data_IF_921306088235
#
_entry.id   IF_921306088235
#
_cell.length_a   1.000
_cell.length_b   1.000
_cell.length_c   1.000
_cell.angle_alpha   90.00
_cell.angle_beta   90.00
_cell.angle_gamma   90.00
#
_symmetry.space_group_name_H-M   'P 1'
#
loop_
_entity.id
_entity.type
_entity.pdbx_description
1 polymer ?
#
# COMPACT_ATOMS: atom_id res chain seq x y z
N UNK A 1 11.80 -1.86 -12.10
CA UNK A 1 11.36 -0.80 -11.76
C UNK A 1 9.84 -0.92 -12.25
N UNK A 2 9.43 -1.05 -13.35
CA UNK A 2 7.76 -1.40 -13.43
C UNK A 2 7.70 -2.63 -12.92
N UNK A 3 8.09 -4.04 -12.66
CA UNK A 3 7.64 -4.85 -11.64
C UNK A 3 7.80 -4.50 -10.41
N UNK A 4 8.65 -3.46 -9.56
CA UNK A 4 8.63 -3.22 -8.47
C UNK A 4 7.60 -2.15 -7.93
N UNK A 5 6.86 -1.39 -9.15
CA UNK A 5 5.99 -0.64 -9.19
C UNK A 5 4.54 -1.46 -8.75
N UNK A 6 4.23 -2.54 -9.20
CA UNK A 6 2.97 -3.28 -8.69
C UNK A 6 2.56 -3.44 -6.82
N UNK A 7 4.27 -3.27 -6.40
CA UNK A 7 3.65 -3.52 -5.25
C UNK A 7 2.47 -2.62 -4.66
N UNK A 8 2.81 -0.70 -5.07
CA UNK A 8 2.02 0.18 -4.90
C UNK A 8 0.13 -0.13 -5.85
N UNK A 9 0.28 -1.16 -6.73
CA UNK A 9 -0.68 -1.17 -7.52
C UNK A 9 -1.55 -2.68 -7.19
N UNK A 10 -1.12 -3.93 -6.86
CA UNK A 10 -2.18 -4.85 -6.54
C UNK A 10 -1.31 -5.59 -5.26
N UNK A 11 -0.19 -4.79 -4.64
CA UNK A 11 -0.04 -5.50 -3.52
C UNK A 11 -1.16 -4.99 -2.48
N UNK A 12 -0.53 -5.45 -0.78
CA UNK A 12 -1.36 -5.55 0.27
C UNK A 12 -1.58 -4.35 0.72
N UNK A 13 -0.70 -3.27 0.73
CA UNK A 13 -0.43 -2.33 0.94
C UNK A 13 -0.43 -0.87 -0.40
N UNK A 14 -0.58 -2.05 -1.47
CA UNK A 14 -1.05 -0.31 -2.62
C UNK A 14 -2.32 -0.31 -3.09
N UNK A 15 -2.14 0.74 -3.94
CA UNK A 15 -3.84 1.72 -4.28
C UNK A 15 -4.94 1.45 -4.29
N UNK A 16 -5.06 -0.19 -4.93
CA UNK A 16 -6.19 -0.91 -4.94
C UNK A 16 -7.10 -1.21 -3.47
N UNK A 17 -5.64 -1.68 -2.32
CA UNK A 17 -5.90 -1.60 -1.06
C UNK A 17 -6.75 -0.91 -0.52
N UNK A 18 -6.13 0.04 -0.70
CA UNK A 18 -6.18 1.70 -0.07
C UNK A 18 -7.74 2.13 -0.38
N UNK A 19 -8.02 2.27 -1.72
CA UNK A 19 -9.58 2.45 -2.69
C UNK A 19 -10.56 1.47 -1.79
N UNK A 20 -10.22 0.27 -1.81
CA UNK A 20 -11.42 -0.68 -1.52
C UNK A 20 -11.43 -0.65 -0.26
N UNK A 21 -10.66 -0.85 0.68
CA UNK A 21 -10.39 -0.44 1.98
C UNK A 21 -11.27 1.07 2.47
N UNK A 22 -11.19 2.03 1.88
CA UNK A 22 -11.83 3.03 2.59
C UNK A 22 -13.29 3.65 2.31
N UNK A 23 -13.29 2.97 0.91
CA UNK A 23 -15.08 2.78 0.35
C UNK A 23 -15.80 1.89 1.21
N UNK A 24 -14.97 0.67 1.94
CA UNK A 24 -15.90 -0.24 2.44
C UNK A 24 -16.32 0.06 3.35
N UNK A 25 -15.23 1.45 4.27
CA UNK A 25 -15.58 1.76 5.67
C UNK A 25 -16.48 2.75 5.57
N UNK A 26 -16.49 3.44 4.76
CA UNK A 26 -17.13 4.52 4.11
C UNK A 26 -18.46 4.35 4.01
N UNK A 27 -19.05 2.98 3.16
CA UNK A 27 -20.50 2.60 3.12
C UNK A 27 -21.24 2.52 4.27
N UNK A 28 -20.46 1.81 5.48
CA UNK A 28 -20.97 1.82 6.94
C UNK A 28 -20.76 2.50 7.99
N UNK A 29 -19.84 3.96 7.68
CA UNK A 29 -19.54 4.95 8.71
C UNK A 29 -21.06 5.66 8.71
N UNK A 30 -21.79 5.92 10.40
CA UNK A 30 -22.61 6.68 10.29
C UNK A 30 -22.40 8.11 10.65
N UNK A 31 -21.10 8.57 10.86
CA UNK A 31 -21.13 9.79 10.92
C UNK A 31 -20.97 10.21 9.70
N UNK A 32 -21.36 11.65 9.24
CA UNK A 32 -20.99 12.20 7.71
C UNK A 32 -20.45 12.87 7.14
N UNK A 33 -19.34 13.63 8.40
CA UNK A 33 -18.19 13.97 8.03
C UNK A 33 -17.09 12.97 8.27
N UNK A 34 -17.11 12.23 8.87
CA UNK A 34 -16.07 10.77 8.60
C UNK A 34 -16.30 9.66 6.93
N UNK A 35 -17.98 9.51 6.96
CA UNK A 35 -18.03 9.01 5.67
C UNK A 35 -17.67 9.42 4.59
N UNK A 36 -18.03 11.09 4.20
CA UNK A 36 -17.73 12.18 3.40
C UNK A 36 -15.95 12.19 2.88
N UNK A 37 -14.96 12.01 4.06
CA UNK A 37 -13.78 12.01 4.36
C UNK A 37 -13.49 10.68 3.48
N UNK A 38 -13.77 9.49 3.60
CA UNK A 38 -13.70 8.25 3.85
C UNK A 38 -13.64 7.93 2.35
N UNK A 39 -14.61 8.41 1.71
CA UNK A 39 -15.44 8.18 0.33
C UNK A 39 -14.45 9.42 -0.79
N UNK A 40 -14.30 10.24 -0.18
CA UNK A 40 -12.96 11.20 -1.20
C UNK A 40 -11.49 10.55 -0.87
N UNK A 41 -11.44 10.22 0.08
CA UNK A 41 -9.93 9.47 -0.38
C UNK A 41 -10.40 8.15 -0.95
N UNK A 42 -11.00 7.37 -1.24
CA UNK A 42 -11.22 6.19 -1.87
C UNK A 42 -11.30 6.72 -3.27
N UNK A 43 -11.77 8.03 -3.35
CA UNK A 43 -11.85 7.71 -4.77
C UNK A 43 -10.25 8.67 -5.31
N UNK A 44 -9.79 9.23 -4.38
CA UNK A 44 -8.58 9.62 -4.95
C UNK A 44 -7.46 8.71 -4.96
N UNK A 45 -7.50 7.41 -4.38
CA UNK A 45 -7.08 6.63 -4.70
C UNK A 45 -6.99 5.68 -5.30
N UNK A 46 -8.06 5.68 -6.23
CA UNK A 46 -8.55 5.30 -7.55
C UNK A 46 -7.65 6.08 -8.68
N UNK A 47 -7.19 7.36 -8.56
CA UNK A 47 -6.53 8.33 -9.30
C UNK A 47 -5.34 7.93 -9.25
N UNK A 48 -4.79 7.96 -7.41
CA UNK A 48 -3.68 7.13 -7.60
C UNK A 48 -3.06 5.89 -7.88
N UNK A 49 -4.18 4.64 -7.90
CA UNK A 49 -4.19 3.41 -9.00
C UNK A 49 -3.72 3.63 -10.56
N UNK A 50 -4.42 4.60 -10.73
CA UNK A 50 -4.21 5.53 -12.14
C UNK A 50 -2.88 5.48 -12.94
N UNK A 51 -2.67 6.44 -11.65
CA UNK A 51 -1.07 7.08 -11.99
C UNK A 51 -0.24 5.92 -12.04
N UNK A 52 -0.36 4.92 -11.07
CA UNK A 52 0.54 3.63 -11.14
C UNK A 52 0.37 2.62 -12.34
N UNK A 53 -0.79 2.76 -12.44
CA UNK A 53 -0.60 1.51 -13.83
C UNK A 53 -0.65 2.40 -14.64
N UNK A 54 -0.41 3.65 -15.02
CA UNK A 54 0.11 4.30 -16.29
C UNK A 54 1.44 4.14 -16.46
N UNK A 55 2.12 4.72 -14.99
CA UNK A 55 3.30 4.26 -15.27
C UNK A 55 3.72 2.64 -15.28
N UNK A 56 3.47 2.17 -15.02
CA UNK A 56 4.15 0.95 -15.55
C UNK A 56 3.80 0.23 -16.74
N UNK A 57 2.85 0.86 -17.14
CA UNK A 57 2.19 1.03 -19.04
C UNK A 57 2.95 1.55 -19.58
N UNK A 58 3.85 2.78 -19.42
CA UNK A 58 4.95 3.22 -20.18
C UNK A 58 6.40 2.82 -19.59
N UNK A 59 6.67 2.26 -18.55
CA UNK A 59 8.11 1.56 -18.26
C UNK A 59 7.84 0.30 -18.87
N UNK A 60 6.59 -0.27 -19.35
CA UNK A 60 6.81 -1.66 -20.34
C UNK A 60 6.62 -1.36 -21.84
N UNK A 61 6.42 -0.24 -22.04
CA UNK A 61 6.38 -0.13 -23.69
C UNK A 61 8.09 0.30 -24.16
N UNK A 62 8.12 0.92 -23.59
CA UNK A 62 9.82 0.72 -23.75
C UNK A 62 10.65 -0.35 -24.28
N UNK A 63 10.33 -1.62 -23.39
CA UNK A 63 10.75 -3.20 -23.23
C UNK A 63 10.42 -3.84 -24.31
N UNK A 64 8.93 -3.32 -24.69
CA UNK A 64 8.61 -3.51 -25.97
C UNK A 64 8.60 -3.36 -27.49
N UNK A 65 8.92 -1.55 -27.48
CA UNK A 65 9.90 -1.32 -28.51
C UNK A 65 11.06 -2.05 -29.07
N UNK A 66 12.20 -1.94 -27.71
CA UNK A 66 12.94 -3.02 -27.92
C UNK A 66 13.29 -4.78 -28.51
N UNK A 67 11.93 -5.48 -27.97
CA UNK A 67 11.62 -6.44 -28.68
C UNK A 67 11.34 -6.57 -29.91
N UNK A 68 10.32 -5.36 -30.39
CA UNK A 68 9.57 -5.26 -31.60
C UNK A 68 10.88 -4.65 -32.60
N UNK A 69 11.78 -4.42 -32.18
CA UNK A 69 12.98 -3.41 -33.52
C UNK A 69 13.83 -5.00 -33.68
N UNK A 70 13.97 -5.66 -32.70
CA UNK A 70 14.75 -6.92 -32.91
C UNK A 70 16.24 -6.43 -32.75
N UNK A 71 16.87 -5.60 -31.79
CA UNK A 71 17.59 -5.17 -31.57
C UNK A 71 18.76 -5.27 -31.29
N UNK A 72 18.26 -6.83 -30.24
CA UNK A 72 18.91 -7.51 -29.33
C UNK A 72 18.40 -9.28 -29.57
N UNK A 73 19.90 -9.80 -29.35
CA UNK A 73 20.16 -11.13 -29.54
C UNK A 73 18.90 -12.34 -28.88
N UNK A 74 18.61 -12.75 -28.79
CA UNK A 74 17.75 -13.68 -27.88
C UNK A 74 18.45 -13.79 -26.47
N UNK A 75 19.86 -14.06 -26.20
CA UNK A 75 20.39 -14.09 -25.14
C UNK A 75 20.59 -12.55 -24.14
N UNK A 76 20.58 -11.32 -24.93
CA UNK A 76 20.74 -10.44 -24.52
C UNK A 76 19.17 -10.07 -24.19
N UNK A 77 18.36 -10.38 -24.92
CA UNK A 77 16.53 -10.22 -24.30
C UNK A 77 16.29 -10.67 -23.48
N UNK A 78 16.59 -11.89 -23.10
CA UNK A 78 16.44 -12.97 -21.78
C UNK A 78 17.58 -12.34 -20.86
N UNK A 79 18.82 -11.86 -21.02
CA UNK A 79 19.29 -10.78 -19.81
C UNK A 79 18.74 -9.93 -19.85
N UNK A 80 18.58 -9.08 -20.24
CA UNK A 80 17.76 -7.57 -20.68
C UNK A 80 16.14 -7.28 -19.52
N UNK A 81 15.48 -8.54 -20.13
CA UNK A 81 14.24 -9.13 -19.33
C UNK A 81 14.74 -9.51 -18.04
N UNK A 82 15.63 -10.26 -17.53
CA UNK A 82 16.07 -10.46 -16.14
C UNK A 82 17.13 -9.63 -15.00
N UNK A 83 17.38 -8.84 -15.46
CA UNK A 83 18.19 -7.60 -15.16
C UNK A 83 17.35 -6.90 -14.48
N UNK A 84 17.73 -5.99 -13.14
CA UNK A 84 17.21 -4.86 -12.48
C UNK A 84 15.96 -5.14 -11.77
N UNK A 85 15.86 -6.82 -11.53
CA UNK A 85 14.30 -7.15 -10.20
C UNK A 85 13.23 -7.05 -11.47
N UNK A 86 13.09 -7.14 -12.99
CA UNK A 86 11.95 -7.60 -13.94
C UNK A 86 12.14 -9.07 -14.11
N UNK A 87 12.22 -10.18 -12.87
CA UNK A 87 12.31 -11.19 -12.67
C UNK A 87 10.61 -12.02 -13.80
N UNK A 88 9.84 -11.07 -13.55
CA UNK A 88 8.73 -12.54 -14.53
C UNK A 88 8.35 -12.41 -16.19
N UNK A 89 9.30 -12.50 -16.49
CA UNK A 89 9.21 -13.12 -18.03
C UNK A 89 7.62 -13.91 -17.86
N UNK A 90 6.88 -14.10 -16.68
CA UNK A 90 5.83 -14.81 -16.66
C UNK A 90 4.94 -13.09 -16.53
N UNK A 91 5.27 -12.43 -15.71
CA UNK A 91 4.16 -10.83 -16.20
C UNK A 91 3.82 -10.68 -17.64
N UNK A 92 4.99 -10.14 -18.22
CA UNK A 92 5.21 -9.63 -19.70
C UNK A 92 4.43 -10.96 -20.31
N UNK A 93 4.41 -12.50 -20.42
CA UNK A 93 3.69 -13.19 -20.99
C UNK A 93 2.43 -13.45 -21.08
N UNK A 94 1.94 -13.69 -19.77
CA UNK A 94 0.88 -13.51 -19.13
C UNK A 94 0.01 -12.17 -19.22
N UNK A 95 0.60 -11.14 -19.09
CA UNK A 95 -0.39 -9.82 -18.85
C UNK A 95 0.16 -8.81 -20.14
N UNK A 96 0.52 -9.58 -21.03
CA UNK A 96 1.18 -8.96 -22.52
C UNK A 96 1.83 -7.39 -22.30
N UNK A 97 2.77 -6.90 -21.15
CA UNK A 97 2.90 -6.14 -20.45
C UNK A 97 2.15 -4.86 -20.46
N UNK A 98 0.93 -5.30 -19.53
CA UNK A 98 -0.10 -4.31 -19.39
C UNK A 98 0.44 -4.59 -17.31
N UNK A 99 -0.38 -3.30 -16.70
CA UNK A 99 -0.30 -3.34 -15.32
C UNK A 99 -1.09 -4.80 -15.01
N UNK A 100 -0.78 -5.80 -13.93
CA UNK A 100 -1.25 -6.89 -13.10
C UNK A 100 -1.47 -6.60 -12.20
N UNK A 101 -2.88 -6.82 -11.92
CA UNK A 101 -3.38 -7.02 -10.57
C UNK A 101 -2.91 -7.93 -9.49
N UNK A 102 -1.11 -7.70 -9.33
CA UNK A 102 -0.52 -8.58 -8.63
C UNK A 102 0.52 -7.84 -7.38
N UNK A 103 1.01 -8.50 -6.78
CA UNK A 103 2.10 -7.17 -5.90
C UNK A 103 3.62 -7.87 -7.09
N UNK A 104 4.62 -7.52 -6.80
CA UNK A 104 5.55 -7.63 -7.16
C UNK A 104 6.45 -9.04 -7.34
N UNK A 105 5.96 -9.84 -6.82
CA UNK A 105 6.36 -11.35 -6.48
C UNK A 105 5.45 -12.08 -7.41
N UNK A 106 3.87 -11.37 -7.96
CA UNK A 106 3.61 -11.61 -8.99
C UNK A 106 2.11 -12.78 -7.81
N UNK A 107 1.61 -12.32 -6.73
CA UNK A 107 0.73 -12.98 -5.97
C UNK A 107 -0.21 -12.00 -6.19
N UNK A 108 -1.54 -12.50 -7.14
CA UNK A 108 -3.04 -12.07 -7.32
C UNK A 108 -3.62 -10.67 -6.02
N UNK A 109 -3.86 -9.79 -6.48
CA UNK A 109 -4.55 -9.11 -5.60
C UNK A 109 -5.73 -9.81 -5.09
N UNK A 110 -5.97 -9.82 -3.39
CA UNK A 110 -7.23 -10.23 -3.36
C UNK A 110 -8.15 -9.73 -1.91
N UNK A 111 -9.25 -9.47 -1.82
CA UNK A 111 -9.90 -8.52 -0.84
C UNK A 111 -9.61 -8.77 0.23
N UNK A 112 -8.86 -10.45 0.61
CA UNK A 112 -8.05 -10.34 1.81
C UNK A 112 -7.57 -9.67 2.66
N UNK A 113 -7.10 -8.28 1.54
CA UNK A 113 -5.84 -6.90 2.25
C UNK A 113 -7.04 -6.36 2.52
N UNK A 114 -8.06 -6.61 2.97
CA UNK A 114 -9.22 -5.72 2.88
C UNK A 114 -9.80 -5.70 4.62
N UNK A 115 -9.95 -5.06 5.33
CA UNK A 115 -9.82 -5.36 7.00
C UNK A 115 -11.23 -4.14 7.61
N UNK A 116 -12.22 -4.38 6.55
CA UNK A 116 -13.22 -3.22 7.70
C UNK A 116 -13.85 -4.34 8.22
N UNK A 117 -14.43 -3.76 9.44
CA UNK A 117 -14.88 -4.47 10.52
C UNK A 117 -15.63 -3.57 11.17
N UNK A 118 -16.66 -1.87 10.96
CA UNK A 118 -17.28 -1.58 11.19
C UNK A 118 -16.79 -0.65 12.80
N UNK A 119 -16.02 -1.59 13.16
CA UNK A 119 -15.31 -0.66 14.87
C UNK A 119 -14.59 0.83 14.09
N UNK A 120 -15.14 1.63 14.30
CA UNK A 120 -14.38 3.19 13.82
C UNK A 120 -13.40 3.38 13.89
N UNK A 121 -12.64 3.21 15.44
CA UNK A 121 -11.42 3.42 16.18
C UNK A 121 -10.52 2.33 15.68
N UNK A 122 -10.89 1.28 15.71
CA UNK A 122 -9.57 0.15 14.77
C UNK A 122 -9.75 0.35 13.15
N UNK A 123 -10.45 0.91 12.71
CA UNK A 123 -10.50 0.64 11.10
C UNK A 123 -9.80 2.25 10.90
N UNK A 124 -9.85 3.42 11.34
CA UNK A 124 -9.03 4.76 11.54
C UNK A 124 -7.28 3.78 11.57
N UNK A 125 -7.56 3.52 13.04
CA UNK A 125 -5.95 3.22 13.16
C UNK A 125 -5.31 2.03 11.93
N UNK A 126 -5.81 1.38 11.50
CA UNK A 126 -5.43 0.35 10.27
C UNK A 126 -5.22 1.21 9.19
N UNK A 127 -5.90 2.55 8.77
CA UNK A 127 -6.12 3.19 7.48
C UNK A 127 -4.74 3.81 7.85
N UNK A 128 -4.32 4.47 9.29
CA UNK A 128 -3.33 5.47 9.52
C UNK A 128 -1.45 4.42 9.26
N UNK A 129 -2.05 3.20 9.76
CA UNK A 129 -0.76 2.23 9.56
C UNK A 129 -0.62 1.58 8.00
N UNK A 130 -2.11 1.86 7.54
CA UNK A 130 -1.84 1.41 5.70
C UNK A 130 -1.02 2.49 5.00
N UNK A 131 -1.61 3.78 5.12
CA UNK A 131 -0.97 4.69 4.73
C UNK A 131 0.85 4.89 5.21
N UNK A 132 1.03 4.88 6.60
CA UNK A 132 2.38 4.94 6.85
C UNK A 132 3.15 3.29 6.05
N UNK A 133 2.86 2.08 5.97
CA UNK A 133 3.35 1.45 4.99
C UNK A 133 3.41 1.53 3.56
N UNK A 134 2.37 1.97 2.62
CA UNK A 134 2.48 2.70 1.45
C UNK A 134 3.93 3.66 1.24
N UNK A 135 3.63 5.07 2.02
CA UNK A 135 4.81 5.55 2.22
C UNK A 135 6.00 5.15 2.52
N UNK A 136 6.00 4.54 3.09
CA UNK A 136 7.40 3.64 3.34
C UNK A 136 7.68 2.97 1.68
N UNK A 137 6.57 2.22 1.11
CA UNK A 137 6.97 1.80 -0.29
C UNK A 137 7.34 2.81 -0.95
N UNK A 138 6.61 3.79 -1.18
CA UNK A 138 6.79 4.83 -1.64
C UNK A 138 8.73 5.25 -1.68
N UNK A 139 8.89 5.55 -0.56
CA UNK A 139 10.21 5.92 -0.14
C UNK A 139 11.48 5.02 -0.52
N UNK A 140 11.48 3.47 -0.45
CA UNK A 140 12.22 2.10 -1.46
C UNK A 140 11.93 2.67 -2.74
N UNK A 141 10.88 2.87 -3.31
CA UNK A 141 10.92 3.10 -4.99
C UNK A 141 11.74 4.37 -5.68
N UNK A 142 11.16 5.42 -4.71
CA UNK A 142 12.50 6.55 -5.04
C UNK A 142 14.05 6.24 -4.27
N UNK A 143 14.36 5.33 -3.76
CA UNK A 143 15.49 4.99 -3.83
C UNK A 143 16.32 4.07 -4.77
N UNK A 144 15.10 3.17 -5.74
CA UNK A 144 15.76 2.35 -6.19
C UNK A 144 15.53 2.47 -8.40
N UNK A 145 15.35 4.06 -8.38
CA UNK A 145 15.38 4.73 -9.21
C UNK A 145 16.21 5.96 -9.74
N UNK A 146 16.53 6.39 -10.64
CA UNK A 146 17.28 7.38 -11.19
C UNK A 146 16.27 8.38 -11.98
N UNK A 147 15.60 8.10 -12.26
CA UNK A 147 14.17 8.73 -13.64
C UNK A 147 13.77 9.56 -13.19
N UNK A 148 14.07 11.04 -13.33
CA UNK A 148 13.24 12.15 -12.63
C UNK A 148 12.11 12.25 -12.56
N UNK A 149 11.44 11.68 -13.96
CA UNK A 149 9.74 11.77 -13.98
C UNK A 149 8.88 10.94 -12.88
N UNK A 150 10.06 9.51 -12.65
CA UNK A 150 9.14 8.91 -12.05
C UNK A 150 9.00 8.85 -10.43
N UNK A 151 10.39 9.73 -10.00
CA UNK A 151 10.84 10.06 -8.81
C UNK A 151 9.84 11.59 -8.40
N UNK A 152 9.41 12.34 -9.22
CA UNK A 152 8.49 13.39 -8.98
C UNK A 152 7.28 12.38 -8.78
N UNK A 153 6.60 11.82 -9.60
CA UNK A 153 5.28 10.63 -9.59
C UNK A 153 5.33 10.33 -8.21
N UNK A 154 6.43 9.50 -7.73
CA UNK A 154 6.55 9.03 -6.44
C UNK A 154 6.40 9.92 -5.55
N UNK A 155 7.13 11.10 -5.66
CA UNK A 155 7.03 12.10 -4.10
C UNK A 155 5.54 12.83 -4.17
N UNK A 156 4.97 12.82 -5.50
CA UNK A 156 3.58 13.32 -5.54
C UNK A 156 2.99 12.26 -4.63
N UNK A 157 2.85 10.71 -4.84
CA UNK A 157 1.70 10.06 -4.33
C UNK A 157 2.41 9.70 -2.58
N UNK A 158 3.17 9.64 -2.83
CA UNK A 158 3.97 9.59 -1.42
C UNK A 158 3.61 11.26 -0.26
N UNK A 159 4.03 12.03 -0.83
CA UNK A 159 2.74 13.32 0.07
C UNK A 159 1.65 13.15 -0.20
N UNK A 160 0.78 12.74 -0.71
CA UNK A 160 -0.62 11.93 -0.48
C UNK A 160 -0.71 11.31 0.52
N UNK A 161 -0.34 10.24 0.93
CA UNK A 161 0.00 9.10 1.85
C UNK A 161 -0.25 9.96 3.43
N UNK A 162 1.02 10.85 3.22
CA UNK A 162 1.06 11.67 4.79
C UNK A 162 -0.47 12.60 4.90
N UNK A 163 -0.71 13.10 4.00
CA UNK A 163 -1.67 13.52 3.94
C UNK A 163 -3.07 12.78 4.45
N UNK A 164 -3.24 11.92 3.51
CA UNK A 164 -4.06 10.63 4.35
C UNK A 164 -4.41 10.10 5.86
N UNK A 165 -2.72 9.89 5.75
CA UNK A 165 -2.44 10.00 7.56
C UNK A 165 -2.78 10.82 8.49
N UNK A 166 -2.77 12.32 8.10
CA UNK A 166 -2.67 12.93 9.18
C UNK A 166 -4.63 13.38 8.90
N UNK A 167 -5.06 13.12 8.01
CA UNK A 167 -7.03 12.98 8.32
C UNK A 167 -7.20 12.04 8.52
N UNK A 168 -6.97 10.92 8.40
CA UNK A 168 -7.00 9.79 9.65
C UNK A 168 -6.92 9.90 11.05
N UNK A 169 -5.45 10.09 11.53
CA UNK A 169 -5.36 10.88 12.52
C UNK A 169 -6.38 11.89 13.27
N UNK A 170 -6.78 13.05 12.11
CA UNK A 170 -7.57 13.94 13.01
C UNK A 170 -8.95 13.71 13.16
N UNK A 171 -9.48 12.32 12.12
CA UNK A 171 -11.25 11.42 12.53
C UNK A 171 -10.69 10.90 13.67
N UNK A 172 -9.97 10.53 13.96
CA UNK A 172 -9.38 8.97 14.88
C UNK A 172 -9.32 10.09 16.49
N UNK A 173 -8.78 11.17 16.66
CA UNK A 173 -8.69 11.94 17.46
C UNK A 173 -10.42 12.74 17.91
N UNK A 174 -10.74 13.10 16.88
CA UNK A 174 -12.04 13.25 17.43
C UNK A 174 -12.86 12.65 18.14
N UNK A 175 -13.01 11.28 18.11
CA UNK A 175 -14.11 10.27 18.68
C UNK A 175 -13.43 10.60 20.35
N UNK A 176 -14.48 10.43 20.93
CA UNK A 176 -14.39 10.54 22.81
C UNK A 176 -14.73 9.19 22.80
N UNK A 177 -13.91 9.05 23.64
CA UNK A 177 -13.44 7.40 24.44
C UNK A 177 -13.36 6.26 23.46
N UNK A 178 -12.49 6.43 22.88
CA UNK A 178 -11.92 5.66 21.82
C UNK A 178 -10.88 4.40 22.64
N UNK A 179 -10.85 4.25 23.94
CA UNK A 179 -9.19 3.23 24.33
C UNK A 179 -9.97 3.04 25.81
N UNK A 180 -10.01 1.26 25.34
CA UNK A 180 -10.14 0.17 24.60
C UNK A 180 -11.37 0.18 23.78
N UNK A 181 -11.26 0.07 22.33
CA UNK A 181 -12.50 -0.15 21.72
C UNK A 181 -13.60 -1.44 22.60
N UNK A 182 -14.01 -1.26 22.44
CA UNK A 182 -15.45 -2.29 22.91
C UNK A 182 -16.27 -1.65 24.35
N UNK A 183 -16.83 -2.85 24.62
CA UNK A 183 -17.80 -2.21 25.96
C UNK A 183 -17.79 -3.58 27.14
N UNK A 184 -16.80 -4.31 27.18
CA UNK A 184 -16.37 -5.48 28.28
C UNK A 184 -15.04 -4.48 28.66
N UNK A 185 -14.93 -4.41 30.19
CA UNK A 185 -14.15 -3.68 31.08
C UNK A 185 -12.80 -4.78 30.78
N UNK A 186 -11.33 -4.67 31.08
CA UNK A 186 -10.56 -5.83 30.55
C UNK A 186 -10.36 -6.57 32.33
N UNK A 187 -10.07 -7.54 32.88
CA UNK A 187 -9.87 -8.12 33.70
C UNK A 187 -8.86 -7.52 34.63
N UNK A 188 -8.78 -6.54 35.61
CA UNK A 188 -8.03 -5.65 35.98
C UNK A 188 -6.87 -6.52 36.88
N UNK A 189 -6.80 -7.81 37.12
CA UNK A 189 -5.67 -8.50 37.78
C UNK A 189 -4.35 -8.87 36.47
N UNK A 190 -5.16 -8.38 34.98
CA UNK A 190 -4.45 -8.70 33.62
C UNK A 190 -4.08 -7.65 33.46
N UNK A 191 -4.46 -6.60 33.29
CA UNK A 191 -4.55 -5.27 32.53
C UNK A 191 -3.68 -4.61 32.05
N UNK A 192 -2.58 -4.91 33.37
CA UNK A 192 -1.78 -3.80 33.03
C UNK A 192 -0.39 -4.34 33.91
N UNK A 193 -0.72 -6.12 33.61
CA UNK A 193 0.54 -7.13 33.31
C UNK A 193 1.72 -7.51 32.21
N UNK A 194 2.60 -7.12 32.30
CA UNK A 194 3.57 -7.25 31.16
C UNK A 194 4.13 -8.62 31.69
N UNK A 195 3.99 -9.60 30.37
CA UNK A 195 4.84 -10.70 30.37
C UNK A 195 6.37 -11.26 30.12
N UNK A 196 7.36 -10.95 30.04
CA UNK A 196 8.56 -11.47 30.01
C UNK A 196 8.65 -12.97 29.51
N UNK A 197 8.38 -13.17 28.31
CA UNK A 197 8.47 -14.93 27.91
C UNK A 197 9.65 -14.97 27.08
N UNK A 198 10.54 -14.77 26.90
CA UNK A 198 11.59 -14.15 25.95
C UNK A 198 12.72 -14.35 26.68
N UNK A 199 13.79 -15.75 27.03
CA UNK A 199 14.78 -16.03 27.49
C UNK A 199 15.83 -15.04 27.14
N UNK A 200 16.53 -14.12 28.07
CA UNK A 200 17.91 -13.25 27.95
C UNK A 200 17.71 -12.05 28.82
N UNK A 201 18.61 -10.80 28.84
CA UNK A 201 18.42 -9.92 30.01
C UNK A 201 16.83 -9.08 29.52
N UNK A 202 16.66 -9.07 30.88
CA UNK A 202 15.29 -8.11 30.98
C UNK A 202 15.87 -6.55 30.61
N UNK A 203 14.95 -5.92 29.75
CA UNK A 203 15.29 -4.37 29.54
C UNK A 203 14.03 -3.70 29.43
N UNK A 204 13.89 -2.95 30.17
CA UNK A 204 12.80 -1.98 30.97
C UNK A 204 12.48 -0.36 30.14
N UNK A 205 11.58 -0.09 29.57
CA UNK A 205 10.73 0.90 29.03
C UNK A 205 9.55 1.30 29.34
N UNK A 206 9.04 2.48 28.90
CA UNK A 206 7.88 3.27 29.70
C UNK A 206 6.76 2.26 28.74
N UNK A 207 6.65 0.92 28.72
CA UNK A 207 5.95 -0.04 27.63
C UNK A 207 5.47 -1.23 28.71
N UNK A 208 6.51 -1.74 29.46
CA UNK A 208 6.68 -2.95 30.25
C UNK A 208 7.14 -2.73 31.61
#
# INVERSE_FOLDING_TARGET
MANLLLEQFGGPQGELAAACRYFTQGLSDEDAGRRDMLMDIATEELSHLEIIGSLVGMLNKGAKGALAEGTENEAELYRSLTQNGNDSHITSLLYGGGPALTNSAGVPWTAAYVDTIGEVTADLRSNIAAEARAKIIYERLINVTDDPGVKDTLAFLMTREAAHMLSFEKALHSIRNTFPPGKLPPIEKYKNVYYNMSEGEDVRGSWN
#
